data_IF_527268235451
#
_entry.id   IF_527268235451
#
_cell.length_a   1.000
_cell.length_b   1.000
_cell.length_c   1.000
_cell.angle_alpha   90.00
_cell.angle_beta   90.00
_cell.angle_gamma   90.00
#
_symmetry.space_group_name_H-M   'P 1'
#
loop_
_entity.id
_entity.type
_entity.pdbx_description
1 polymer ?
#
# COMPACT_ATOMS: atom_id res chain seq x y z
N UNK A 1 -11.26 19.94 2.31
CA UNK A 1 -11.73 20.49 3.56
C UNK A 1 -10.93 20.14 4.28
N UNK A 2 -10.19 21.03 5.79
CA UNK A 2 -9.25 20.24 6.86
C UNK A 2 -9.92 20.96 8.03
N UNK A 3 -10.67 20.56 9.00
CA UNK A 3 -10.89 21.02 10.08
C UNK A 3 -9.97 20.34 11.29
N UNK A 4 -9.77 21.03 12.51
CA UNK A 4 -9.58 20.26 13.39
C UNK A 4 -10.81 20.07 14.31
N UNK A 5 -10.48 18.82 14.96
CA UNK A 5 -11.68 18.28 16.34
C UNK A 5 -10.56 18.37 17.25
N UNK A 6 -10.97 19.68 18.51
CA UNK A 6 -11.66 21.03 18.07
C UNK A 6 -10.91 21.94 18.00
N UNK A 7 -11.52 23.52 18.26
CA UNK A 7 -11.43 24.97 18.52
C UNK A 7 -10.18 24.86 19.88
N UNK A 8 -10.93 24.16 21.14
CA UNK A 8 -10.04 24.45 22.02
C UNK A 8 -10.09 23.07 23.12
N UNK A 9 -9.97 23.12 24.52
CA UNK A 9 -9.43 21.76 25.06
C UNK A 9 -10.53 21.82 26.38
N UNK A 10 -11.47 20.76 26.36
CA UNK A 10 -13.01 20.83 27.05
C UNK A 10 -12.08 20.61 28.70
N UNK A 11 -12.64 21.83 29.82
CA UNK A 11 -12.09 21.77 31.18
C UNK A 11 -12.88 20.02 32.01
N UNK A 12 -13.80 19.65 31.27
CA UNK A 12 -14.23 18.20 32.13
C UNK A 12 -13.91 16.90 31.58
N UNK A 13 -15.16 16.27 31.94
CA UNK A 13 -14.78 14.57 30.87
C UNK A 13 -13.90 14.03 29.95
N UNK A 14 -14.26 13.11 29.71
CA UNK A 14 -13.41 12.03 28.90
C UNK A 14 -12.38 12.70 27.65
N UNK A 15 -12.67 13.84 27.36
CA UNK A 15 -11.47 14.52 26.32
C UNK A 15 -11.21 15.20 26.90
N UNK A 16 -11.11 16.15 28.19
CA UNK A 16 -10.12 16.96 28.67
C UNK A 16 -8.53 16.96 28.37
N UNK A 17 -8.02 15.78 27.53
CA UNK A 17 -6.70 15.82 27.32
C UNK A 17 -6.35 15.59 25.66
N UNK A 18 -7.88 15.51 24.89
CA UNK A 18 -7.61 15.60 23.51
C UNK A 18 -7.76 17.09 22.96
N UNK A 19 -6.85 17.61 23.21
CA UNK A 19 -6.55 19.23 23.03
C UNK A 19 -6.92 19.42 21.57
N UNK A 20 -7.73 20.37 21.33
CA UNK A 20 -7.37 21.20 20.25
C UNK A 20 -6.68 22.34 20.09
N UNK A 21 -6.85 23.43 19.14
CA UNK A 21 -6.07 24.67 18.43
C UNK A 21 -5.72 25.54 20.08
N UNK A 22 -6.86 25.94 21.01
CA UNK A 22 -6.27 26.25 22.15
C UNK A 22 -6.31 25.55 23.39
N UNK A 23 -5.45 26.24 24.12
CA UNK A 23 -5.27 25.49 25.43
C UNK A 23 -6.42 25.57 26.47
N UNK A 24 -6.37 25.37 28.06
CA UNK A 24 -7.37 25.41 28.77
C UNK A 24 -7.72 26.75 29.15
N UNK A 25 -6.91 27.35 28.83
CA UNK A 25 -6.48 28.73 29.74
C UNK A 25 -7.05 29.54 28.43
N UNK A 26 -7.31 29.45 27.34
CA UNK A 26 -8.02 29.96 26.02
C UNK A 26 -6.93 30.70 25.02
N UNK A 27 -5.98 30.48 25.67
CA UNK A 27 -4.65 31.51 25.11
C UNK A 27 -4.37 31.27 23.39
N UNK A 28 -3.60 32.14 22.94
CA UNK A 28 -3.26 31.70 21.74
C UNK A 28 -1.58 31.12 22.13
N UNK A 29 -0.96 30.11 21.66
CA UNK A 29 -0.03 29.00 21.85
C UNK A 29 0.85 28.74 20.06
N UNK A 30 1.85 28.31 20.22
CA UNK A 30 2.32 28.09 18.91
C UNK A 30 1.44 26.71 18.14
N UNK A 31 0.78 26.10 18.33
CA UNK A 31 -0.06 25.11 17.69
C UNK A 31 -0.91 26.09 16.86
N UNK A 32 -1.55 26.77 17.49
CA UNK A 32 -2.76 27.86 17.13
C UNK A 32 -1.72 28.80 16.09
N UNK A 33 -0.88 29.77 16.25
CA UNK A 33 0.19 30.23 15.85
C UNK A 33 0.33 29.44 14.17
N UNK A 34 0.90 28.50 14.28
CA UNK A 34 1.00 27.62 12.98
C UNK A 34 -0.44 27.23 12.22
N UNK A 35 -1.40 26.97 12.98
CA UNK A 35 -2.43 27.06 12.07
C UNK A 35 -3.29 28.12 11.49
N UNK A 36 -2.80 28.84 11.85
CA UNK A 36 -3.25 31.05 11.22
C UNK A 36 -2.25 30.14 9.90
N UNK A 37 -0.95 30.16 10.09
CA UNK A 37 -0.03 29.77 8.65
C UNK A 37 -0.77 29.20 7.54
N UNK A 38 -1.55 27.72 8.43
CA UNK A 38 -1.96 27.43 6.99
C UNK A 38 -3.31 27.87 6.44
N UNK A 39 -4.14 28.56 7.37
CA UNK A 39 -5.57 29.38 6.91
C UNK A 39 -5.10 30.23 5.90
N UNK A 40 -3.83 31.11 6.14
CA UNK A 40 -3.48 32.28 5.31
C UNK A 40 -3.19 31.25 3.87
N UNK A 41 -2.40 30.42 3.75
CA UNK A 41 -1.75 29.65 2.71
C UNK A 41 -3.21 29.30 1.86
N UNK A 42 -4.51 28.62 2.47
CA UNK A 42 -5.51 27.80 1.98
C UNK A 42 -6.17 29.12 1.05
N UNK A 43 -6.47 30.15 1.98
CA UNK A 43 -6.88 31.50 1.59
C UNK A 43 -5.44 32.09 -0.36
N UNK A 44 -4.86 32.17 -0.11
CA UNK A 44 -3.71 31.91 -1.18
C UNK A 44 -3.60 31.41 -2.00
N UNK A 45 -3.84 29.85 -1.99
CA UNK A 45 -3.55 28.36 -2.59
C UNK A 45 -4.91 27.87 -3.39
N UNK A 46 -5.99 27.99 -2.73
CA UNK A 46 -7.17 27.02 -2.25
C UNK A 46 -7.78 27.32 -4.01
N UNK A 47 -7.57 28.14 -5.18
CA UNK A 47 -7.92 28.34 -6.28
C UNK A 47 -7.15 27.34 -7.14
N UNK A 48 -5.82 26.83 -6.87
CA UNK A 48 -4.94 26.20 -6.91
C UNK A 48 -4.89 24.75 -6.80
N UNK A 49 -5.82 24.31 -5.93
CA UNK A 49 -5.20 23.30 -4.89
C UNK A 49 -6.49 22.36 -4.59
N UNK A 50 -7.83 23.42 -5.21
CA UNK A 50 -9.12 22.39 -4.63
C UNK A 50 -9.43 21.62 -5.91
N UNK A 51 -10.37 20.55 -5.69
CA UNK A 51 -10.88 19.15 -6.66
C UNK A 51 -10.08 19.02 -7.43
N UNK A 52 -8.78 18.32 -6.79
CA UNK A 52 -7.49 17.87 -7.26
C UNK A 52 -7.82 16.12 -7.83
N UNK A 53 -7.29 16.19 -8.76
CA UNK A 53 -8.01 14.68 -9.58
C UNK A 53 -6.72 14.11 -9.81
N UNK A 54 -6.64 12.55 -9.00
CA UNK A 54 -5.82 11.44 -9.29
C UNK A 54 -6.03 10.66 -10.02
N UNK A 55 -5.04 10.23 -10.58
CA UNK A 55 -5.50 8.79 -11.94
C UNK A 55 -4.64 7.81 -11.50
N UNK A 56 -4.96 6.63 -10.33
CA UNK A 56 -3.72 6.23 -9.78
C UNK A 56 -4.19 4.12 -10.86
N UNK A 57 -2.84 3.62 -11.04
CA UNK A 57 -3.49 2.75 -11.55
C UNK A 57 -3.05 1.46 -10.51
N UNK A 58 -2.67 1.40 -9.88
CA UNK A 58 -2.42 0.38 -8.60
C UNK A 58 -4.27 0.95 -7.42
N UNK A 59 -4.73 0.06 -7.28
CA UNK A 59 -5.62 -0.68 -6.16
C UNK A 59 -5.25 -1.25 -5.22
N UNK A 60 -5.89 -1.51 -3.41
CA UNK A 60 -5.45 -2.37 -3.22
C UNK A 60 -7.65 -2.77 -2.85
N UNK A 61 -7.66 -3.99 -2.79
CA UNK A 61 -9.08 -4.36 -2.62
C UNK A 61 -8.91 -4.91 -1.49
N UNK A 62 -9.63 -3.88 -1.00
CA UNK A 62 -10.49 -4.15 0.96
C UNK A 62 -11.60 -4.71 0.92
N UNK A 63 -12.29 -5.80 1.64
CA UNK A 63 -13.27 -5.99 1.93
C UNK A 63 -13.66 -6.44 3.73
N UNK A 64 -14.81 -5.76 4.29
CA UNK A 64 -14.98 -6.09 5.32
C UNK A 64 -15.38 -7.40 5.81
N UNK A 65 -16.00 -7.93 4.60
CA UNK A 65 -16.26 -9.36 5.00
C UNK A 65 -15.47 -10.15 5.04
N UNK A 66 -14.19 -10.32 4.34
CA UNK A 66 -12.92 -10.69 4.76
C UNK A 66 -12.27 -10.24 5.91
N UNK A 67 -12.44 -9.02 6.16
CA UNK A 67 -11.73 -8.71 7.40
C UNK A 67 -12.61 -9.22 9.02
N UNK A 68 -13.98 -9.20 8.57
CA UNK A 68 -14.77 -9.96 10.03
C UNK A 68 -14.40 -11.79 9.91
N UNK A 69 -14.71 -12.09 8.46
CA UNK A 69 -14.11 -13.91 8.79
C UNK A 69 -12.45 -13.80 9.01
N UNK A 70 -11.96 -12.78 8.66
CA UNK A 70 -10.62 -13.42 8.94
C UNK A 70 -10.04 -12.61 10.26
N UNK A 71 -10.72 -11.71 11.14
CA UNK A 71 -10.28 -11.72 12.12
C UNK A 71 -11.17 -12.50 13.75
N UNK A 72 -12.20 -13.37 13.34
CA UNK A 72 -13.09 -14.60 13.65
C UNK A 72 -12.02 -15.83 13.55
N UNK A 73 -11.18 -15.77 12.40
CA UNK A 73 -10.18 -17.62 12.50
C UNK A 73 -8.65 -16.97 12.63
N UNK A 74 -8.16 -15.85 12.66
CA UNK A 74 -6.74 -14.76 12.56
C UNK A 74 -5.78 -16.17 11.67
N UNK A 75 -4.89 -16.28 12.67
CA UNK A 75 -3.68 -17.08 12.37
C UNK A 75 -3.99 -18.25 13.10
N UNK A 76 -4.81 -18.94 13.73
CA UNK A 76 -5.02 -19.59 14.76
C UNK A 76 -5.52 -19.46 16.37
N UNK A 77 -5.69 -20.13 16.73
CA UNK A 77 -5.76 -20.15 18.68
C UNK A 77 -4.76 -19.42 19.18
N UNK A 78 -4.93 -17.80 19.64
CA UNK A 78 -4.12 -17.27 20.15
C UNK A 78 -3.13 -16.28 19.65
N UNK A 79 -3.18 -16.25 18.04
CA UNK A 79 -2.44 -14.81 17.55
C UNK A 79 -3.62 -13.92 17.95
N UNK A 80 -2.40 -12.70 18.09
CA UNK A 80 -2.94 -11.25 18.52
C UNK A 80 -3.26 -10.65 17.10
N UNK A 81 -2.64 -10.89 16.43
CA UNK A 81 -2.80 -10.28 14.44
C UNK A 81 -4.00 -10.51 14.44
N UNK A 82 -4.31 -9.45 13.21
CA UNK A 82 -5.54 -9.45 12.66
C UNK A 82 -5.27 -8.81 11.06
N UNK A 83 -6.52 -8.96 10.51
CA UNK A 83 -6.55 -8.39 9.14
C UNK A 83 -5.81 -7.32 8.60
N UNK A 84 -6.01 -6.06 9.23
CA UNK A 84 -5.36 -4.92 9.36
C UNK A 84 -3.80 -4.80 9.48
N UNK A 85 -3.44 -5.96 10.78
CA UNK A 85 -1.66 -6.16 10.41
C UNK A 85 -0.82 -6.84 9.10
N UNK A 86 -1.86 -6.99 8.26
CA UNK A 86 -1.50 -7.82 7.00
C UNK A 86 -1.93 -6.55 6.04
N UNK A 87 -3.05 -6.12 5.93
CA UNK A 87 -3.33 -4.72 4.65
C UNK A 87 -2.27 -3.19 5.19
N UNK A 88 -2.06 -3.15 6.69
CA UNK A 88 -1.05 -1.88 6.71
C UNK A 88 0.37 -2.09 6.25
N UNK A 89 0.74 -3.35 6.56
CA UNK A 89 1.92 -2.89 6.23
C UNK A 89 2.64 -3.32 4.59
N UNK A 90 1.12 -3.45 3.91
CA UNK A 90 1.21 -3.89 2.24
C UNK A 90 1.23 -2.19 1.53
N UNK A 91 -0.10 -1.69 2.17
CA UNK A 91 -0.36 -0.25 1.75
C UNK A 91 1.22 0.83 2.69
N UNK A 92 1.49 0.81 3.63
CA UNK A 92 2.67 0.95 4.02
C UNK A 92 3.98 0.83 2.86
N UNK A 93 4.41 -0.01 2.43
CA UNK A 93 5.24 -1.08 1.78
C UNK A 93 5.33 0.14 0.37
N UNK A 94 3.84 0.06 0.06
CA UNK A 94 3.49 1.03 -1.24
C UNK A 94 4.10 2.48 -1.58
N UNK A 95 3.36 2.90 -0.29
CA UNK A 95 3.46 4.27 0.24
C UNK A 95 4.86 5.00 0.51
N UNK A 96 5.92 3.73 1.20
CA UNK A 96 7.32 4.31 1.15
C UNK A 96 8.14 4.11 -0.54
N UNK A 97 7.64 3.31 -1.27
CA UNK A 97 7.94 3.44 -2.64
C UNK A 97 7.31 4.55 -3.68
N UNK A 98 6.45 5.24 -2.80
CA UNK A 98 5.90 6.76 -3.55
C UNK A 98 4.67 6.11 -4.68
N UNK A 99 4.54 4.88 -4.80
CA UNK A 99 3.46 4.47 -5.46
C UNK A 99 2.16 5.13 -5.10
N UNK A 100 1.16 6.12 -5.70
CA UNK A 100 -0.06 6.00 -5.43
C UNK A 100 -1.21 4.73 -5.74
N UNK A 101 -2.25 4.41 -4.41
CA UNK A 101 -3.15 3.80 -4.62
C UNK A 101 -4.35 4.08 -4.35
N UNK A 102 -5.63 3.53 -4.79
CA UNK A 102 -6.97 3.55 -4.58
C UNK A 102 -7.15 2.44 -3.35
N UNK A 103 -8.57 2.57 -2.63
CA UNK A 103 -8.67 1.10 -2.30
C UNK A 103 -10.10 1.33 -2.98
N UNK A 104 -10.66 -0.09 -3.58
CA UNK A 104 -11.38 -0.65 -3.83
C UNK A 104 -12.19 -1.75 -2.98
N UNK A 105 -13.20 -1.96 -3.62
CA UNK A 105 -14.12 -3.01 -2.78
C UNK A 105 -14.71 -4.25 -3.70
N UNK A 106 -14.96 -5.20 -3.25
CA UNK A 106 -15.63 -6.11 -3.96
C UNK A 106 -16.80 -5.46 -5.00
N UNK A 107 -18.07 -4.84 -4.35
CA UNK A 107 -18.86 -4.01 -5.20
C UNK A 107 -17.93 -3.13 -6.25
N UNK A 108 -17.26 -2.51 -6.61
CA UNK A 108 -16.24 -1.33 -7.41
C UNK A 108 -16.74 -2.01 -8.61
N UNK A 109 -17.18 -1.37 -9.30
CA UNK A 109 -17.90 -1.35 -10.86
C UNK A 109 -16.71 -1.21 -11.82
N UNK A 110 -15.34 -0.63 -11.60
CA UNK A 110 -14.38 -0.59 -12.47
C UNK A 110 -13.02 -1.08 -11.65
N UNK A 111 -13.05 -2.21 -11.62
CA UNK A 111 -11.47 -2.90 -11.37
C UNK A 111 -10.95 -2.72 -12.69
N UNK A 112 -11.50 -3.12 -13.69
CA UNK A 112 -10.79 -3.17 -14.42
C UNK A 112 -9.64 -2.05 -15.46
N UNK A 113 -9.88 -1.11 -14.97
CA UNK A 113 -9.14 0.13 -15.13
C UNK A 113 -8.39 0.17 -14.13
N UNK A 114 -7.42 -0.73 -13.51
CA UNK A 114 -6.22 -0.47 -13.05
C UNK A 114 -5.47 -1.49 -13.60
N UNK A 115 -3.85 -1.12 -13.56
CA UNK A 115 -3.24 -2.39 -14.28
C UNK A 115 -2.53 -3.11 -12.94
N UNK A 116 -2.23 -2.85 -11.85
CA UNK A 116 -2.08 -3.68 -10.30
C UNK A 116 -3.35 -3.68 -9.26
N UNK A 117 -3.70 -4.58 -9.15
CA UNK A 117 -4.44 -5.01 -8.15
C UNK A 117 -3.43 -5.66 -6.83
N UNK A 118 -3.97 -5.52 -5.85
CA UNK A 118 -3.08 -5.94 -4.20
C UNK A 118 -4.15 -6.54 -3.75
N UNK A 119 -3.99 -7.84 -3.10
CA UNK A 119 -5.18 -8.53 -2.78
C UNK A 119 -5.06 -8.98 -0.95
N UNK A 120 -4.70 -8.27 -0.28
CA UNK A 120 -4.44 -8.85 1.17
C UNK A 120 -5.33 -9.16 1.77
N UNK A 121 -5.21 -11.07 1.70
CA UNK A 121 -5.82 -11.62 3.02
C UNK A 121 -7.42 -11.98 2.55
N UNK A 122 -7.99 -12.18 1.08
CA UNK A 122 -9.31 -11.90 0.59
C UNK A 122 -9.85 -13.24 1.23
N UNK A 123 -9.71 -13.64 2.30
CA UNK A 123 -10.63 -14.57 3.55
C UNK A 123 -11.79 -15.16 3.38
N UNK A 124 -12.88 -14.30 3.08
CA UNK A 124 -14.18 -14.79 2.62
C UNK A 124 -14.45 -13.38 1.44
N UNK A 125 -14.65 -14.71 -0.04
CA UNK A 125 -15.16 -13.89 -1.10
C UNK A 125 -15.99 -15.02 -1.76
N UNK A 126 -17.47 -14.15 -2.56
CA UNK A 126 -18.19 -15.10 -3.56
C UNK A 126 -17.13 -15.31 -4.26
N UNK A 127 -18.13 -16.46 -5.13
CA UNK A 127 -16.73 -17.25 -6.71
C UNK A 127 -17.05 -16.39 -7.54
N UNK A 128 -17.98 -15.23 -7.96
CA UNK A 128 -17.96 -14.11 -8.74
C UNK A 128 -16.90 -13.33 -8.62
N UNK A 129 -16.48 -13.32 -7.16
CA UNK A 129 -15.21 -11.87 -7.15
C UNK A 129 -14.04 -12.97 -7.77
N UNK A 130 -14.31 -14.17 -7.33
CA UNK A 130 -12.72 -15.10 -7.65
C UNK A 130 -12.21 -15.17 -8.76
N UNK A 131 -13.60 -15.63 -9.61
CA UNK A 131 -13.86 -15.50 -11.39
C UNK A 131 -13.37 -14.05 -11.98
N UNK A 132 -13.29 -13.28 -11.34
CA UNK A 132 -13.60 -11.65 -11.66
C UNK A 132 -12.22 -11.53 -11.80
N UNK A 133 -11.62 -11.95 -10.86
CA UNK A 133 -10.28 -11.94 -10.58
C UNK A 133 -9.58 -12.43 -11.24
N UNK A 134 -9.81 -13.62 -12.15
CA UNK A 134 -9.15 -14.27 -12.67
C UNK A 134 -9.17 -13.97 -14.25
N UNK A 135 -10.29 -13.47 -14.70
CA UNK A 135 -10.58 -12.84 -15.90
C UNK A 135 -9.67 -11.59 -15.78
N UNK A 136 -9.93 -10.79 -14.38
CA UNK A 136 -8.75 -9.24 -14.93
C UNK A 136 -7.13 -9.81 -15.06
N UNK A 137 -6.75 -11.04 -14.12
CA UNK A 137 -5.67 -11.35 -15.30
C UNK A 137 -5.21 -11.45 -16.32
N UNK A 138 -6.51 -12.97 -16.43
CA UNK A 138 -5.94 -13.04 -18.02
C UNK A 138 -6.49 -12.10 -19.38
N UNK A 139 -7.17 -11.20 -18.72
CA UNK A 139 -6.89 -9.62 -19.67
C UNK A 139 -6.41 -8.38 -19.48
N UNK A 140 -4.98 -8.53 -19.24
CA UNK A 140 -3.77 -8.03 -18.41
C UNK A 140 -3.50 -7.38 -17.63
N UNK A 141 -4.33 -7.23 -16.70
CA UNK A 141 -4.06 -7.13 -14.99
C UNK A 141 -3.42 -8.01 -14.27
N UNK A 142 -2.22 -7.13 -13.24
CA UNK A 142 -1.42 -7.79 -12.70
C UNK A 142 -1.90 -7.92 -11.59
N UNK A 143 -1.92 -8.97 -10.88
CA UNK A 143 -2.68 -9.53 -9.01
C UNK A 143 -1.57 -9.59 -8.10
N UNK A 144 -1.42 -9.09 -6.55
CA UNK A 144 -0.70 -9.79 -6.23
C UNK A 144 -1.57 -10.22 -4.91
N UNK A 145 -1.38 -11.17 -4.90
CA UNK A 145 -2.23 -12.11 -3.42
C UNK A 145 -1.54 -12.43 -2.81
N UNK A 146 -2.09 -12.36 -1.30
CA UNK A 146 -1.28 -12.74 -0.08
C UNK A 146 -2.31 -13.99 0.61
N UNK A 147 -1.51 -14.83 0.71
CA UNK A 147 -1.69 -15.87 1.56
C UNK A 147 -3.25 -15.65 2.17
N UNK A 148 -3.84 -16.56 2.79
CA UNK A 148 -5.15 -16.60 3.23
C UNK A 148 -6.75 -16.16 2.13
N UNK A 149 -6.04 -15.55 0.52
CA UNK A 149 -6.94 -15.11 -0.66
C UNK A 149 -7.64 -16.82 -0.80
N UNK A 150 -8.75 -16.48 -1.09
CA UNK A 150 -9.51 -17.75 -1.88
C UNK A 150 -9.87 -18.93 -0.73
N UNK A 151 -10.04 -18.42 0.22
CA UNK A 151 -9.69 -19.78 1.49
C UNK A 151 -11.35 -20.03 1.54
N UNK A 152 -12.48 -18.93 1.54
CA UNK A 152 -13.75 -19.56 2.52
C UNK A 152 -14.48 -19.00 0.67
N UNK A 153 -16.03 -19.52 0.97
CA UNK A 153 -17.02 -18.61 0.49
C UNK A 153 -17.48 -16.97 1.59
N UNK A 154 -18.43 -16.64 0.08
CA UNK A 154 -19.28 -15.55 1.44
C UNK A 154 -20.10 -16.02 2.92
N UNK A 155 -19.82 -17.10 3.34
CA UNK A 155 -20.88 -17.69 4.46
C UNK A 155 -19.29 -18.09 4.88
N UNK A 156 -18.33 -17.91 4.95
CA UNK A 156 -17.34 -18.43 5.68
C UNK A 156 -16.97 -19.91 5.79
N UNK A 157 -17.53 -20.38 4.57
CA UNK A 157 -17.71 -22.16 4.76
C UNK A 157 -15.79 -22.07 3.88
N UNK A 158 -15.71 -22.61 4.47
CA UNK A 158 -13.99 -23.08 3.89
C UNK A 158 -14.13 -23.92 2.45
N UNK A 159 -13.49 -23.39 1.54
CA UNK A 159 -13.97 -24.21 0.42
C UNK A 159 -13.08 -25.76 0.45
N UNK A 160 -14.20 -26.87 -0.24
CA UNK A 160 -13.73 -28.23 -0.23
C UNK A 160 -13.06 -28.33 -1.95
N UNK A 161 -12.72 -27.15 -2.41
CA UNK A 161 -11.68 -27.65 -3.43
C UNK A 161 -10.56 -27.27 -3.60
N UNK A 162 -9.34 -27.26 -4.22
CA UNK A 162 -8.12 -26.91 -4.11
C UNK A 162 -7.98 -25.65 -3.73
N UNK A 163 -6.79 -25.45 -2.87
CA UNK A 163 -6.32 -24.18 -2.50
C UNK A 163 -5.68 -23.41 -3.49
N UNK A 164 -5.61 -22.11 -3.40
CA UNK A 164 -6.35 -21.22 -3.24
C UNK A 164 -7.72 -21.13 -3.97
N UNK A 165 -8.55 -21.43 -3.29
CA UNK A 165 -10.47 -21.72 -4.11
C UNK A 165 -10.20 -20.46 -5.44
N UNK A 166 -10.53 -21.07 -6.48
CA UNK A 166 -10.94 -20.70 -7.93
C UNK A 166 -9.65 -19.83 -8.74
N UNK A 167 -9.08 -19.17 -7.49
CA UNK A 167 -7.67 -18.53 -7.98
C UNK A 167 -6.75 -18.90 -8.13
N UNK A 168 -6.39 -20.65 -7.46
CA UNK A 168 -5.82 -21.22 -8.14
C UNK A 168 -5.54 -20.97 -9.67
N UNK A 169 -6.38 -20.91 -10.17
CA UNK A 169 -6.53 -21.33 -12.21
C UNK A 169 -5.53 -19.73 -12.82
N UNK A 170 -5.05 -18.60 -12.28
CA UNK A 170 -4.70 -17.87 -12.14
C UNK A 170 -3.44 -18.30 -11.71
N UNK A 171 -3.53 -18.00 -10.15
CA UNK A 171 -2.25 -18.35 -9.80
C UNK A 171 -1.27 -19.18 -9.84
N UNK A 172 -1.90 -20.00 -10.41
CA UNK A 172 -0.78 -21.32 -11.28
C UNK A 172 0.39 -22.08 -10.09
N UNK A 173 -0.36 -22.51 -8.79
CA UNK A 173 -0.12 -23.29 -7.57
C UNK A 173 -1.09 -23.79 -6.66
N UNK A 174 -0.86 -24.49 -6.25
CA UNK A 174 -1.78 -24.94 -5.00
C UNK A 174 -1.08 -25.06 -3.68
N UNK A 175 -2.13 -25.58 -2.69
CA UNK A 175 -1.77 -25.83 -1.38
C UNK A 175 -2.33 -26.20 -0.67
N UNK A 176 -2.32 -27.33 0.32
CA UNK A 176 -3.52 -28.35 1.36
C UNK A 176 -2.77 -28.57 2.55
N UNK A 177 -1.62 -27.12 2.85
CA UNK A 177 -0.74 -27.33 4.26
C UNK A 177 -0.25 -26.10 4.54
N UNK A 178 -0.71 -25.30 5.36
CA UNK A 178 0.34 -24.42 5.98
C UNK A 178 0.48 -24.39 7.90
N UNK A 179 1.52 -23.81 7.99
CA UNK A 179 1.75 -23.49 9.53
C UNK A 179 3.05 -22.34 10.25
N UNK A 180 3.14 -22.46 11.34
CA UNK A 180 3.34 -21.05 12.03
C UNK A 180 4.66 -21.49 12.01
N UNK A 181 5.26 -20.42 10.85
CA UNK A 181 7.07 -20.40 11.09
C UNK A 181 7.26 -20.28 12.44
N UNK A 182 8.57 -21.24 12.43
CA UNK A 182 9.37 -20.55 13.68
C UNK A 182 10.91 -20.30 13.20
N UNK A 183 11.63 -19.51 13.29
CA UNK A 183 12.81 -18.86 12.88
C UNK A 183 12.75 -19.05 11.10
N UNK A 184 12.16 -18.94 10.22
CA UNK A 184 12.05 -19.54 8.56
C UNK A 184 12.27 -17.78 8.22
N UNK A 185 13.39 -18.25 7.21
CA UNK A 185 14.05 -17.27 6.14
C UNK A 185 13.79 -17.19 4.68
N UNK A 186 14.17 -16.91 3.89
CA UNK A 186 14.16 -17.26 2.35
C UNK A 186 15.28 -17.98 2.02
N UNK A 187 15.22 -19.21 0.75
CA UNK A 187 16.46 -19.63 0.95
C UNK A 187 17.26 -18.70 -0.26
N UNK A 188 18.55 -18.14 -0.37
CA UNK A 188 19.42 -17.68 -1.69
C UNK A 188 19.43 -16.37 -1.86
N UNK A 189 18.68 -15.67 -0.64
CA UNK A 189 18.19 -13.89 -0.89
C UNK A 189 17.27 -13.53 -2.12
N UNK A 190 16.04 -14.30 -2.73
CA UNK A 190 15.98 -13.80 -3.94
C UNK A 190 15.74 -12.04 -4.14
N UNK A 191 15.67 -11.28 -2.62
CA UNK A 191 15.37 -9.87 -3.26
C UNK A 191 16.25 -9.25 -2.66
N UNK A 192 17.67 -9.45 -2.59
CA UNK A 192 18.81 -9.27 -2.21
C UNK A 192 18.69 -8.31 -0.86
N UNK A 193 18.37 -8.50 0.51
CA UNK A 193 18.01 -8.16 1.25
C UNK A 193 18.71 -9.05 2.54
N UNK A 194 19.07 -8.16 3.75
CA UNK A 194 20.34 -8.33 4.87
C UNK A 194 19.39 -9.96 5.35
N UNK A 195 20.26 -10.67 5.65
CA UNK A 195 19.47 -12.06 6.58
C UNK A 195 18.06 -11.62 7.61
N UNK A 196 18.04 -10.98 8.57
CA UNK A 196 17.80 -10.42 9.24
C UNK A 196 16.19 -9.61 8.67
N UNK A 197 16.12 -9.41 7.73
CA UNK A 197 15.04 -8.56 6.80
C UNK A 197 14.32 -9.94 6.13
N UNK A 198 14.93 -11.14 5.77
CA UNK A 198 14.20 -11.85 5.12
C UNK A 198 12.97 -13.15 6.38
N UNK A 199 12.34 -12.46 7.20
CA UNK A 199 11.60 -12.75 8.01
C UNK A 199 10.29 -13.38 7.04
N UNK A 200 9.77 -14.65 7.80
CA UNK A 200 8.70 -15.17 7.21
C UNK A 200 8.27 -15.13 8.80
N UNK A 201 7.03 -14.03 8.77
CA UNK A 201 6.08 -14.16 9.72
C UNK A 201 4.22 -15.07 10.29
N UNK A 202 3.57 -14.87 11.07
CA UNK A 202 2.17 -15.10 11.26
C UNK A 202 2.27 -16.74 10.91
N UNK A 203 2.20 -16.85 9.50
CA UNK A 203 1.88 -17.70 8.79
C UNK A 203 2.91 -18.20 7.48
N UNK A 204 2.77 -19.38 7.00
CA UNK A 204 3.43 -19.98 5.74
C UNK A 204 2.22 -21.04 5.46
N UNK A 205 1.89 -20.90 4.07
CA UNK A 205 1.46 -22.33 3.37
C UNK A 205 2.35 -22.71 2.35
N UNK A 206 2.20 -24.10 2.38
CA UNK A 206 3.21 -24.85 2.12
C UNK A 206 2.90 -24.85 0.21
N UNK A 207 3.27 -23.95 -0.39
CA UNK A 207 2.91 -23.36 -1.82
C UNK A 207 3.52 -24.81 -2.54
N UNK A 208 2.79 -25.52 -3.66
CA UNK A 208 3.42 -26.47 -4.64
C UNK A 208 3.26 -26.11 -6.14
N UNK A 209 3.91 -25.51 -6.90
CA UNK A 209 3.56 -24.69 -8.17
C UNK A 209 3.19 -25.84 -8.94
N UNK A 210 1.85 -25.12 -10.38
CA UNK A 210 1.94 -26.30 -11.27
C UNK A 210 2.34 -25.23 -12.30
N UNK A 211 1.79 -24.10 -12.74
CA UNK A 211 2.05 -23.27 -14.04
C UNK A 211 3.39 -22.53 -13.60
N UNK A 212 3.11 -21.74 -12.47
CA UNK A 212 3.54 -20.54 -11.79
C UNK A 212 5.54 -20.94 -11.33
N UNK A 213 5.92 -19.87 -11.83
CA UNK A 213 7.59 -19.76 -11.74
C UNK A 213 7.75 -19.66 -10.12
N UNK A 214 8.70 -19.81 -9.60
CA UNK A 214 8.77 -20.08 -8.20
C UNK A 214 9.81 -18.98 -7.98
N UNK A 215 9.70 -18.07 -7.37
CA UNK A 215 10.53 -16.76 -7.16
C UNK A 215 11.18 -16.54 -5.91
N UNK A 216 11.03 -17.49 -4.38
CA UNK A 216 11.19 -17.26 -3.45
C UNK A 216 10.94 -19.56 -2.37
N UNK A 217 12.03 -20.18 -2.20
CA UNK A 217 11.63 -21.02 -1.56
C UNK A 217 11.64 -20.47 0.01
N UNK A 218 10.98 -21.66 1.13
CA UNK A 218 11.79 -21.32 2.08
C UNK A 218 12.66 -21.95 2.53
N UNK A 219 13.56 -21.27 3.34
CA UNK A 219 14.82 -21.53 3.89
C UNK A 219 14.41 -22.51 5.75
N UNK A 220 14.56 -24.09 4.71
CA UNK A 220 13.95 -24.66 6.45
C UNK A 220 14.01 -26.46 5.70
N UNK A 221 14.92 -26.95 6.99
CA UNK A 221 15.23 -28.06 6.48
C UNK A 221 13.97 -29.21 6.37
N UNK A 222 12.58 -28.87 7.03
CA UNK A 222 11.88 -29.60 6.25
C UNK A 222 10.81 -29.01 5.74
N UNK A 223 11.00 -27.74 5.34
CA UNK A 223 9.60 -27.21 4.65
C UNK A 223 10.64 -26.37 3.00
N UNK A 224 11.77 -26.68 3.11
CA UNK A 224 12.97 -25.92 2.39
C UNK A 224 12.03 -25.82 0.43
N UNK A 225 11.50 -27.43 0.51
CA UNK A 225 10.47 -27.78 -1.10
C UNK A 225 9.83 -27.24 -1.39
N UNK A 226 9.26 -26.33 -0.70
CA UNK A 226 7.68 -25.40 -1.37
C UNK A 226 8.07 -24.51 -2.04
N UNK A 227 7.50 -23.87 -2.31
CA UNK A 227 7.46 -22.16 -2.87
C UNK A 227 6.85 -21.68 -1.57
N UNK A 228 7.62 -19.91 -1.09
CA UNK A 228 7.32 -19.24 -0.71
C UNK A 228 6.55 -18.20 -1.47
N UNK A 229 7.28 -17.89 -2.49
CA UNK A 229 6.39 -16.61 -3.14
C UNK A 229 6.58 -17.70 -4.56
N UNK A 230 5.40 -16.76 -5.78
CA UNK A 230 5.51 -17.25 -7.11
C UNK A 230 4.71 -16.35 -7.73
N UNK A 231 4.95 -16.82 -9.01
CA UNK A 231 4.54 -15.65 -10.17
C UNK A 231 3.95 -16.40 -11.75
N UNK A 232 2.67 -16.38 -11.99
CA UNK A 232 2.87 -17.12 -13.39
C UNK A 232 1.80 -15.91 -14.28
N UNK A 233 2.46 -16.63 -15.35
CA UNK A 233 1.28 -15.47 -16.78
C UNK A 233 0.48 -16.14 -16.89
N UNK A 234 -0.84 -15.60 -16.69
CA UNK A 234 -2.22 -15.84 -17.24
C UNK A 234 -3.42 -15.23 -18.04
N UNK A 235 -3.24 -15.52 -19.25
CA UNK A 235 -3.96 -14.64 -20.26
C UNK A 235 -2.35 -13.46 -21.07
N UNK A 236 -3.00 -12.32 -20.75
CA UNK A 236 -1.99 -11.45 -21.05
C UNK A 236 -1.51 -10.80 -19.78
N UNK A 237 -1.69 -11.10 -18.46
CA UNK A 237 -0.79 -10.54 -17.32
C UNK A 237 -0.31 -11.87 -16.40
N UNK A 238 -0.61 -11.32 -14.97
CA UNK A 238 0.45 -12.14 -14.15
C UNK A 238 0.20 -11.93 -13.04
N UNK A 239 -0.48 -13.33 -12.07
CA UNK A 239 -0.51 -13.44 -10.84
C UNK A 239 0.67 -13.74 -9.99
N UNK A 240 1.07 -12.71 -9.18
CA UNK A 240 2.13 -13.26 -7.89
C UNK A 240 1.33 -13.55 -6.92
N UNK A 241 1.65 -14.87 -5.88
CA UNK A 241 1.16 -15.38 -4.77
C UNK A 241 2.38 -15.65 -3.34
N UNK A 242 2.02 -14.20 -2.56
CA UNK A 242 2.75 -14.24 -1.51
C UNK A 242 2.26 -14.92 0.15
N UNK A 243 2.82 -16.43 0.02
CA UNK A 243 2.51 -17.71 1.22
C UNK A 243 2.46 -17.29 2.53
N UNK A 244 3.12 -16.45 2.48
CA UNK A 244 3.61 -15.43 4.19
C UNK A 244 3.52 -14.42 4.27
N UNK A 245 3.45 -13.62 5.40
CA UNK A 245 3.73 -12.48 6.30
C UNK A 245 5.22 -12.14 5.74
N UNK A 246 5.65 -10.97 4.79
CA UNK A 246 7.11 -10.76 5.06
C UNK A 246 7.59 -9.69 6.35
N UNK A 247 8.44 -9.76 6.66
CA UNK A 247 9.10 -8.52 7.25
C UNK A 247 9.32 -7.04 6.50
N UNK A 248 9.10 -5.99 6.62
CA UNK A 248 8.49 -5.21 6.14
C UNK A 248 9.90 -4.51 4.74
N UNK A 249 10.83 -4.83 4.51
CA UNK A 249 11.86 -4.60 4.07
C UNK A 249 11.69 -5.53 3.21
N UNK A 250 11.80 -6.84 3.21
CA UNK A 250 11.24 -7.84 1.98
C UNK A 250 9.64 -7.55 1.60
N UNK A 251 9.00 -7.52 2.07
CA UNK A 251 7.32 -6.70 1.16
C UNK A 251 7.61 -5.88 0.90
N UNK A 252 8.52 -4.50 0.71
CA UNK A 252 8.88 -3.32 -0.01
C UNK A 252 9.35 -4.08 -1.18
N UNK A 253 10.43 -5.09 -1.13
CA UNK A 253 10.71 -5.35 -2.27
C UNK A 253 10.03 -6.59 -3.55
N UNK A 254 9.59 -7.18 -2.20
CA UNK A 254 8.15 -8.08 -3.20
C UNK A 254 6.72 -6.69 -4.30
N UNK A 255 6.52 -5.57 -3.22
CA UNK A 255 6.11 -4.86 -3.88
C UNK A 255 6.79 -3.99 -5.05
N UNK A 256 7.93 -3.73 -4.84
CA UNK A 256 8.35 -3.36 -5.44
C UNK A 256 9.29 -3.90 -7.23
N UNK A 257 9.28 -5.38 -7.36
CA UNK A 257 9.16 -5.65 -8.35
C UNK A 257 7.69 -5.66 -9.25
N UNK A 258 7.04 -6.44 -8.16
CA UNK A 258 5.43 -6.32 -8.75
C UNK A 258 4.78 -4.87 -9.35
N UNK A 259 5.43 -3.54 -8.97
CA UNK A 259 4.92 -2.96 -9.85
C UNK A 259 6.15 -2.22 -10.81
N UNK A 260 6.83 -3.02 -11.01
CA UNK A 260 8.00 -2.82 -11.77
C UNK A 260 7.32 -3.66 -13.08
N UNK A 261 7.21 -5.08 -12.81
CA UNK A 261 6.21 -5.79 -13.96
C UNK A 261 5.01 -5.45 -14.29
N UNK A 262 4.54 -4.77 -13.72
CA UNK A 262 3.19 -3.84 -14.15
C UNK A 262 3.04 -2.95 -14.94
N UNK A 263 4.57 -2.55 -15.25
CA UNK A 263 5.09 -0.91 -15.83
C UNK A 263 5.00 0.25 -15.78
N UNK A 264 4.60 -0.11 -14.16
CA UNK A 264 4.13 1.72 -13.07
C UNK A 264 5.36 2.44 -12.64
N UNK A 265 6.49 1.47 -13.36
CA UNK A 265 8.05 1.91 -12.33
C UNK A 265 8.20 3.37 -12.96
N UNK A 266 8.40 4.82 -12.54
CA UNK A 266 8.68 5.89 -12.99
C UNK A 266 9.19 6.79 -12.21
N UNK A 267 9.39 7.95 -12.51
CA UNK A 267 10.46 9.26 -11.96
C UNK A 267 10.26 9.32 -10.65
N UNK A 268 8.87 9.02 -10.21
CA UNK A 268 8.82 9.30 -8.84
C UNK A 268 9.17 8.28 -8.11
N UNK A 269 9.18 7.01 -8.52
CA UNK A 269 9.86 5.75 -7.87
C UNK A 269 10.85 5.90 -7.76
N UNK A 270 11.66 6.78 -8.15
CA UNK A 270 13.25 7.49 -7.93
C UNK A 270 13.56 7.59 -6.24
N UNK A 271 11.85 8.35 -6.16
CA UNK A 271 12.08 8.80 -4.52
C UNK A 271 12.00 7.70 -3.44
N UNK A 272 12.35 7.78 -2.15
CA UNK A 272 12.11 6.77 -0.93
C UNK A 272 11.32 7.98 -0.07
N UNK A 273 11.13 7.12 1.41
CA UNK A 273 10.70 7.41 2.10
C UNK A 273 12.32 7.85 3.04
N UNK A 274 12.49 9.37 3.59
CA UNK A 274 11.44 9.69 3.92
C UNK A 274 10.30 10.89 3.23
N UNK A 275 11.38 10.87 1.96
CA UNK A 275 10.79 11.72 1.07
C UNK A 275 10.05 10.86 0.31
N UNK A 276 8.16 11.66 0.42
CA UNK A 276 6.95 11.02 0.01
C UNK A 276 6.53 12.32 -0.71
N UNK A 277 6.41 11.70 -2.03
CA UNK A 277 5.60 12.67 -3.38
C UNK A 277 4.21 12.14 -3.76
N UNK A 278 3.48 12.90 -3.59
CA UNK A 278 2.02 12.57 -4.59
C UNK A 278 1.52 13.92 -5.64
N UNK A 279 1.16 13.44 -6.64
CA UNK A 279 0.58 14.16 -7.75
C UNK A 279 -0.87 13.76 -8.23
N UNK A 280 -1.50 15.01 -8.88
CA UNK A 280 -2.41 14.94 -9.41
C UNK A 280 -3.30 16.17 -10.36
N UNK A 281 -3.71 16.71 -11.17
CA UNK A 281 -4.59 17.62 -11.48
C UNK A 281 -4.98 18.44 -11.28
N UNK A 282 -5.20 19.83 -11.21
CA UNK A 282 -5.83 20.36 -10.46
C UNK A 282 -7.12 20.60 -11.33
N UNK A 283 -8.23 21.68 -10.74
CA UNK A 283 -9.05 22.18 -11.37
C UNK A 283 -9.15 22.75 -13.30
N UNK A 284 -7.89 23.54 -12.89
CA UNK A 284 -7.51 24.40 -14.37
C UNK A 284 -6.65 23.56 -15.26
N UNK A 285 -6.84 21.64 -14.93
CA UNK A 285 -5.97 20.91 -15.74
C UNK A 285 -4.26 20.91 -15.75
N UNK A 286 -3.75 21.90 -14.29
CA UNK A 286 -2.49 21.79 -14.69
C UNK A 286 -2.34 20.62 -13.26
N UNK A 287 -0.77 19.94 -13.63
CA UNK A 287 -0.35 18.82 -12.39
C UNK A 287 0.24 19.85 -11.37
N UNK A 288 -0.08 19.12 -10.19
CA UNK A 288 0.37 19.06 -8.84
C UNK A 288 1.29 18.30 -8.66
N UNK A 289 2.47 18.55 -7.70
CA UNK A 289 3.22 17.96 -7.56
C UNK A 289 3.37 18.46 -5.89
N UNK A 290 3.04 17.39 -4.91
CA UNK A 290 3.58 17.68 -3.57
C UNK A 290 4.87 16.74 -3.15
N UNK A 291 5.98 17.64 -2.78
CA UNK A 291 6.81 16.92 -1.88
C UNK A 291 6.72 16.83 -0.07
N UNK A 292 7.23 15.94 0.17
CA UNK A 292 6.80 16.10 1.63
C UNK A 292 8.32 15.56 2.58
N UNK A 293 8.94 16.24 3.18
CA UNK A 293 9.79 15.82 4.19
C UNK A 293 9.38 14.83 5.56
N UNK A 294 8.94 13.45 5.70
CA UNK A 294 8.31 13.05 6.76
C UNK A 294 10.23 12.85 7.96
N UNK A 295 11.10 13.69 8.33
CA UNK A 295 12.06 13.40 8.73
C UNK A 295 12.46 14.51 9.64
N UNK A 296 13.12 14.36 10.73
CA UNK A 296 13.64 15.77 11.69
C UNK A 296 14.90 16.00 10.99
N UNK A 297 15.37 15.76 9.68
CA UNK A 297 16.98 16.49 9.25
C UNK A 297 16.54 16.76 7.54
N UNK A 298 17.19 17.49 7.23
CA UNK A 298 16.97 18.44 6.42
C UNK A 298 16.92 17.61 4.56
N UNK A 299 16.68 17.39 3.57
CA UNK A 299 16.30 16.37 2.83
C UNK A 299 16.36 17.27 1.43
N UNK A 300 17.20 16.39 0.17
CA UNK A 300 17.46 17.13 -0.80
C UNK A 300 16.73 16.50 -2.24
N UNK A 301 16.15 16.83 -3.25
CA UNK A 301 15.81 16.08 -4.08
C UNK A 301 16.05 17.21 -5.52
N UNK A 302 16.25 16.16 -6.60
CA UNK A 302 15.98 16.72 -8.15
C UNK A 302 14.69 16.58 -8.43
N UNK A 303 14.10 17.53 -8.83
CA UNK A 303 13.20 18.00 -9.39
C UNK A 303 12.85 17.19 -10.88
N UNK A 304 12.36 15.74 -11.23
CA UNK A 304 12.37 15.24 -12.21
C UNK A 304 11.12 15.61 -13.70
N UNK A 305 10.63 16.55 -13.10
CA UNK A 305 9.60 17.18 -14.12
C UNK A 305 9.88 18.52 -15.12
N UNK A 306 8.77 18.69 -15.55
CA UNK A 306 9.07 19.87 -16.51
C UNK A 306 8.93 21.20 -15.88
N UNK A 307 9.21 22.47 -16.25
CA UNK A 307 9.33 24.05 -15.80
C UNK A 307 7.86 23.91 -14.89
N UNK A 308 8.06 24.59 -13.74
CA UNK A 308 6.74 24.96 -12.78
C UNK A 308 7.07 25.87 -12.09
N UNK A 309 6.56 26.09 -10.83
CA UNK A 309 6.26 27.33 -9.92
C UNK A 309 6.09 26.64 -8.52
N UNK A 310 7.06 26.20 -7.61
CA UNK A 310 6.55 26.61 -6.14
C UNK A 310 5.58 27.74 -5.59
N UNK A 311 4.62 27.08 -5.38
CA UNK A 311 3.80 27.78 -4.32
C UNK A 311 3.57 28.19 -3.61
N UNK A 312 4.40 28.00 -2.39
CA UNK A 312 4.48 28.45 -1.07
C UNK A 312 5.25 29.60 -1.55
N UNK A 313 6.61 29.51 -1.73
CA UNK A 313 7.59 30.81 -1.88
C UNK A 313 7.62 31.58 -3.34
N UNK A 314 6.43 31.00 -4.26
CA UNK A 314 6.32 31.69 -5.63
C UNK A 314 7.66 31.62 -6.42
N UNK A 315 8.37 30.61 -6.19
CA UNK A 315 9.49 30.21 -6.89
C UNK A 315 9.36 29.75 -8.57
N UNK A 316 9.78 30.03 -9.78
CA UNK A 316 10.50 29.35 -10.75
C UNK A 316 11.18 28.36 -10.50
N UNK A 317 10.93 27.50 -10.95
CA UNK A 317 11.47 25.60 -10.52
C UNK A 317 11.46 25.13 -12.17
N UNK A 318 12.84 24.84 -12.22
CA UNK A 318 13.33 24.64 -13.82
C UNK A 318 13.55 22.84 -13.37
N UNK A 319 13.64 22.04 -14.29
CA UNK A 319 13.62 20.60 -14.86
C UNK A 319 14.97 20.26 -14.30
N UNK A 320 15.41 19.31 -13.17
CA UNK A 320 16.63 19.12 -12.70
C UNK A 320 16.97 20.01 -11.66
N UNK A 321 16.38 21.57 -11.19
CA UNK A 321 16.83 22.34 -10.31
C UNK A 321 16.51 21.19 -8.91
N UNK A 322 17.61 21.49 -8.01
CA UNK A 322 17.65 21.11 -6.45
C UNK A 322 16.65 22.08 -5.72
N UNK A 323 16.03 21.07 -5.56
CA UNK A 323 14.70 21.36 -3.99
C UNK A 323 15.10 20.70 -2.73
N UNK A 324 15.31 21.88 -2.09
CA UNK A 324 15.66 21.46 -0.28
C UNK A 324 14.53 21.53 0.38
N UNK A 325 14.28 20.73 0.78
CA UNK A 325 12.94 20.64 1.89
C UNK A 325 13.47 20.45 3.51
N UNK A 326 13.23 21.81 3.81
CA UNK A 326 14.15 21.16 5.75
C UNK A 326 12.92 20.09 6.18
N UNK A 327 13.59 20.10 7.53
CA UNK A 327 12.86 18.85 8.55
C UNK A 327 11.14 19.32 8.84
N UNK A 328 10.70 18.13 8.69
CA UNK A 328 9.21 18.54 7.94
C UNK A 328 8.44 19.55 7.18
N UNK A 329 9.25 19.50 6.38
CA UNK A 329 8.87 20.41 5.62
C UNK A 329 7.94 20.13 4.40
N UNK A 330 7.74 21.05 3.49
CA UNK A 330 6.14 20.66 2.23
C UNK A 330 6.96 21.43 1.49
N UNK A 331 6.77 21.04 0.06
CA UNK A 331 7.21 22.12 -1.60
C UNK A 331 5.59 21.26 -1.96
N UNK A 332 5.33 22.45 -2.94
CA UNK A 332 4.46 22.61 -4.14
C UNK A 332 4.29 22.68 -5.48
N UNK A 333 4.80 21.88 -6.05
CA UNK A 333 4.94 22.38 -7.47
C UNK A 333 4.06 22.63 -8.39
N UNK A 334 3.51 23.64 -8.95
CA UNK A 334 2.78 23.60 -10.24
C UNK A 334 3.61 23.56 -11.46
N UNK A 335 3.24 22.57 -12.45
CA UNK A 335 3.81 22.17 -13.65
C UNK A 335 3.24 23.51 -14.86
N UNK A 336 3.90 23.88 -15.44
CA UNK A 336 3.33 25.37 -16.50
C UNK A 336 2.71 24.87 -17.51
#
# INVERSE_FOLDING_TARGET
MLEYWHWHSIHNSAETYWKGLLSHDFQPNPTYEEAKTIGREFRRLSPRLINLKKSNQVAILFSNEALTAFNAFSFGWGARENYNDVLRPIYDALYRLNVPVDFVDPTSAHLEQYQLLVVPALYAAPDTLLERLNRFVQNGGHVVYTFKSGFSDEHVKVRASQQPGIIHEACGVGYSQFVIPESVTLKDDPYGVAKENQEVKYWMELLTPTTAQVLAHYDHPVWGKYAAVTRNAYGKGTATYVGFMPGQTLLQKIMEEAVKNAGLWGTDQALRFPLITRSGVNAQGKRIHYYFNYSAEEQTLRYPHGTGTELLADQRIAKNATLTLPAWGVKIVEEK
#
